data_IF_780308385292
#
_entry.id   IF_780308385292
#
_cell.length_a   1.000
_cell.length_b   1.000
_cell.length_c   1.000
_cell.angle_alpha   90.00
_cell.angle_beta   90.00
_cell.angle_gamma   90.00
#
_symmetry.space_group_name_H-M   'P 1'
#
loop_
_entity.id
_entity.type
_entity.pdbx_description
1 polymer ?
#
# COMPACT_ATOMS: atom_id res chain seq x y z
N UNK A 1 25.85 6.29 -4.28
CA UNK A 1 26.13 5.08 -4.88
C UNK A 1 27.45 4.12 -5.08
N UNK A 2 28.47 4.70 -5.25
CA UNK A 2 29.93 4.79 -5.59
C UNK A 2 30.66 4.17 -4.19
N UNK A 3 29.91 5.32 -3.10
CA UNK A 3 30.80 4.72 -2.07
C UNK A 3 30.14 3.05 -1.52
N UNK A 4 28.83 2.34 -1.56
CA UNK A 4 28.12 1.41 -1.22
C UNK A 4 29.01 0.11 -2.23
N UNK A 5 29.39 0.55 -3.24
CA UNK A 5 30.03 -0.21 -4.49
C UNK A 5 31.31 -0.83 -3.83
N UNK A 6 32.11 0.99 -3.51
CA UNK A 6 33.80 0.25 -2.89
C UNK A 6 33.55 -0.42 -1.37
N UNK A 7 32.47 -0.21 -1.04
CA UNK A 7 32.34 -1.09 0.49
C UNK A 7 32.00 -2.52 0.22
N UNK A 8 31.05 -2.82 -0.55
CA UNK A 8 30.17 -3.96 -0.43
C UNK A 8 31.18 -4.78 -1.75
N UNK A 9 31.87 -3.94 -2.27
CA UNK A 9 32.46 -4.71 -3.98
C UNK A 9 31.44 -5.80 -4.92
N UNK A 10 29.85 -5.35 -4.67
CA UNK A 10 28.99 -6.48 -5.10
C UNK A 10 28.99 -5.15 -6.81
N UNK A 11 28.60 -5.79 -7.71
CA UNK A 11 28.32 -5.10 -9.00
C UNK A 11 26.70 -3.89 -8.56
N UNK A 12 27.03 -2.75 -9.29
CA UNK A 12 26.04 -2.00 -9.19
C UNK A 12 24.33 -2.62 -9.70
N UNK A 13 24.06 -3.38 -10.43
CA UNK A 13 22.61 -4.05 -10.51
C UNK A 13 22.36 -5.31 -9.20
N UNK A 14 23.05 -6.01 -8.60
CA UNK A 14 22.71 -6.80 -7.28
C UNK A 14 22.88 -5.74 -6.52
N UNK A 15 23.58 -4.70 -6.05
CA UNK A 15 22.78 -4.13 -5.16
C UNK A 15 21.95 -2.93 -5.36
N UNK A 16 21.31 -2.53 -6.12
CA UNK A 16 19.90 -2.52 -6.51
C UNK A 16 18.81 -3.03 -5.99
N UNK A 17 19.17 -4.30 -6.68
CA UNK A 17 18.17 -5.48 -6.23
C UNK A 17 18.21 -5.70 -4.86
N UNK A 18 19.39 -5.51 -3.60
CA UNK A 18 19.31 -6.18 -2.62
C UNK A 18 18.92 -4.32 -1.57
N UNK A 19 19.02 -3.70 -2.19
CA UNK A 19 17.92 -2.55 -1.58
C UNK A 19 16.70 -2.13 -2.04
N UNK A 20 16.59 -2.66 -2.48
CA UNK A 20 14.66 -2.84 -3.34
C UNK A 20 14.34 -3.82 -2.48
N UNK A 21 15.34 -5.20 -2.35
CA UNK A 21 14.68 -6.18 -1.37
C UNK A 21 14.57 -5.63 -0.13
N UNK A 22 15.42 -5.25 0.66
CA UNK A 22 15.89 -4.19 1.93
C UNK A 22 14.77 -3.62 1.92
N UNK A 23 14.33 -2.46 0.94
CA UNK A 23 12.81 -1.83 0.84
C UNK A 23 11.62 -2.36 1.03
N UNK A 24 11.64 -3.34 -0.10
CA UNK A 24 10.30 -4.14 0.11
C UNK A 24 9.98 -4.48 1.44
N UNK A 25 11.24 -5.34 2.44
CA UNK A 25 11.04 -6.09 3.50
C UNK A 25 10.31 -4.71 4.42
N UNK A 26 10.74 -3.03 4.57
CA UNK A 26 9.98 -2.66 5.49
C UNK A 26 8.95 -2.20 5.05
N UNK A 27 8.36 -1.60 3.20
CA UNK A 27 7.36 -1.69 3.02
C UNK A 27 6.12 -2.32 3.43
N UNK A 28 6.41 -4.23 3.33
CA UNK A 28 6.10 -4.72 3.57
C UNK A 28 5.10 -5.43 4.84
N UNK A 29 6.47 -4.95 5.70
CA UNK A 29 5.99 -4.64 7.44
C UNK A 29 5.28 -4.02 7.56
N UNK A 30 5.42 -2.53 7.05
CA UNK A 30 4.45 -1.40 7.55
C UNK A 30 3.10 -1.84 6.85
N UNK A 31 3.06 -2.34 5.95
CA UNK A 31 2.05 -2.16 4.94
C UNK A 31 0.81 -3.25 5.56
N UNK A 32 1.80 -4.29 5.90
CA UNK A 32 0.90 -5.37 6.58
C UNK A 32 0.01 -5.00 7.85
N UNK A 33 0.69 -3.91 8.74
CA UNK A 33 0.01 -3.47 10.09
C UNK A 33 -1.01 -2.52 9.46
N UNK A 34 -0.48 -1.37 8.84
CA UNK A 34 -1.01 0.19 8.78
C UNK A 34 -1.36 0.33 7.73
N UNK A 35 -1.14 -0.54 6.36
CA UNK A 35 -0.86 -0.13 4.60
C UNK A 35 -0.83 1.32 3.99
N UNK A 36 0.55 1.51 4.57
CA UNK A 36 1.33 2.24 4.08
C UNK A 36 2.14 2.10 3.43
N UNK A 37 3.16 0.25 3.16
CA UNK A 37 4.01 0.44 2.44
C UNK A 37 4.29 1.01 1.54
N UNK A 38 3.36 1.35 0.00
CA UNK A 38 3.57 2.03 -1.01
C UNK A 38 4.21 3.66 -1.26
N UNK A 39 4.21 4.22 0.09
CA UNK A 39 4.99 5.15 0.67
C UNK A 39 6.33 5.12 0.76
N UNK A 40 6.88 3.74 0.73
CA UNK A 40 8.42 3.49 1.05
C UNK A 40 8.69 2.92 -0.34
N UNK A 41 8.00 2.11 -0.64
CA UNK A 41 8.20 1.17 -1.97
C UNK A 41 8.48 2.34 -3.11
N UNK A 42 7.06 3.10 -3.80
CA UNK A 42 7.44 4.39 -4.75
C UNK A 42 8.48 4.84 -4.73
N UNK A 43 8.69 5.34 -3.71
CA UNK A 43 9.82 6.36 -3.84
C UNK A 43 11.31 5.16 -4.37
N UNK A 44 11.15 3.92 -3.51
CA UNK A 44 12.11 3.44 -3.78
C UNK A 44 12.08 2.53 -5.10
N UNK A 45 11.20 2.78 -5.89
CA UNK A 45 11.08 2.36 -7.48
C UNK A 45 11.90 3.54 -8.22
N UNK A 46 10.52 4.98 -8.13
CA UNK A 46 11.54 5.95 -8.36
C UNK A 46 12.96 6.14 -8.56
N UNK A 47 13.47 5.75 -7.49
CA UNK A 47 15.05 6.12 -7.50
C UNK A 47 16.06 5.04 -8.32
N UNK A 48 15.29 4.09 -8.94
CA UNK A 48 15.79 3.55 -9.40
C UNK A 48 16.17 3.90 -11.08
N UNK A 49 15.73 5.53 -11.32
CA UNK A 49 15.85 5.90 -12.73
C UNK A 49 14.36 5.57 -13.62
N UNK A 50 13.61 4.22 -13.08
CA UNK A 50 12.48 3.43 -14.31
C UNK A 50 11.42 4.86 -14.68
N UNK A 51 11.14 5.06 -15.82
CA UNK A 51 10.05 5.76 -15.98
C UNK A 51 8.63 5.56 -15.22
N UNK A 52 7.99 6.73 -15.04
CA UNK A 52 6.94 6.54 -13.70
C UNK A 52 6.03 5.53 -13.42
N UNK A 53 5.43 5.18 -14.85
CA UNK A 53 4.50 4.32 -15.18
C UNK A 53 5.22 2.64 -14.72
N UNK A 54 6.42 3.08 -15.23
CA UNK A 54 7.13 1.71 -14.96
C UNK A 54 7.57 1.34 -13.81
N UNK A 55 7.51 2.56 -12.44
CA UNK A 55 7.84 2.27 -11.69
C UNK A 55 6.52 1.97 -10.58
N UNK A 56 5.24 2.31 -11.23
CA UNK A 56 3.65 2.27 -10.71
C UNK A 56 3.59 0.61 -10.77
N UNK A 57 3.96 0.21 -11.83
CA UNK A 57 3.62 -1.33 -12.53
C UNK A 57 4.64 -2.34 -11.11
N UNK A 58 5.62 -1.68 -11.62
CA UNK A 58 6.61 -2.60 -11.17
C UNK A 58 6.38 -3.03 -9.12
N UNK A 59 6.04 -1.79 -9.20
CA UNK A 59 5.31 -1.76 -7.22
C UNK A 59 4.27 -2.28 -6.95
N UNK A 60 3.02 -2.68 -7.62
CA UNK A 60 1.76 -2.96 -7.80
C UNK A 60 2.56 -5.01 -7.73
N UNK A 61 3.19 -5.18 -9.02
CA UNK A 61 3.93 -6.88 -8.50
C UNK A 61 4.72 -7.00 -7.54
N UNK A 62 4.99 -5.92 -6.98
CA UNK A 62 5.91 -6.07 -5.67
C UNK A 62 4.65 -6.39 -4.70
N UNK A 63 3.52 -5.57 -4.47
CA UNK A 63 2.73 -5.22 -3.59
C UNK A 63 1.44 -6.87 -3.35
N UNK A 64 1.36 -6.81 -4.59
CA UNK A 64 0.74 -8.08 -4.40
C UNK A 64 1.51 -9.76 -3.61
N UNK A 65 2.62 -9.71 -3.49
CA UNK A 65 3.58 -10.56 -2.82
C UNK A 65 3.17 -10.12 -1.50
N UNK A 66 3.42 -8.94 -0.90
CA UNK A 66 2.87 -8.32 0.09
C UNK A 66 1.70 -8.19 0.90
N UNK A 67 0.86 -8.12 0.02
CA UNK A 67 -0.99 -8.37 0.54
C UNK A 67 -0.98 -9.44 0.10
N UNK A 68 -0.40 -10.26 -0.31
CA UNK A 68 -1.50 -11.62 -0.57
C UNK A 68 -0.41 -12.62 0.31
N UNK A 69 0.75 -12.27 1.13
CA UNK A 69 1.35 -12.57 2.20
C UNK A 69 0.26 -12.33 3.59
N UNK A 70 -0.11 -11.25 3.92
CA UNK A 70 -0.38 -10.37 5.01
C UNK A 70 -2.17 -11.17 5.08
N UNK A 71 -2.69 -11.16 3.31
CA UNK A 71 -3.91 -11.46 3.25
C UNK A 71 -4.07 -12.93 4.27
N UNK A 72 -3.27 -13.82 3.26
CA UNK A 72 -3.18 -15.59 3.82
C UNK A 72 -2.80 -15.24 5.22
N UNK A 73 -2.27 -14.81 6.24
CA UNK A 73 -1.63 -14.68 7.49
C UNK A 73 -3.31 -14.47 8.15
N UNK A 74 -4.19 -13.39 7.67
CA UNK A 74 -5.17 -12.99 8.23
C UNK A 74 -6.47 -13.87 7.85
N UNK A 75 -6.39 -14.62 6.83
CA UNK A 75 -7.38 -15.44 6.74
C UNK A 75 -7.09 -16.80 7.13
N UNK A 76 -6.46 -17.35 7.51
CA UNK A 76 -5.58 -18.60 8.52
C UNK A 76 -5.72 -18.20 9.77
N UNK A 77 -6.23 -16.89 10.09
CA UNK A 77 -6.25 -16.68 11.67
C UNK A 77 -7.85 -15.93 12.20
N UNK A 78 -8.28 -16.33 10.76
CA UNK A 78 -9.98 -15.78 11.04
C UNK A 78 -10.36 -14.74 11.25
N UNK A 79 -9.20 -13.44 11.03
CA UNK A 79 -9.46 -12.31 10.90
C UNK A 79 -10.17 -11.29 10.16
N UNK A 80 -10.64 -11.93 8.90
CA UNK A 80 -11.65 -11.15 7.39
C UNK A 80 -13.16 -11.93 7.93
N UNK A 81 -13.65 -10.40 7.66
CA UNK A 81 -15.06 -10.74 7.73
C UNK A 81 -15.29 -10.93 6.05
N UNK A 82 -15.01 -12.07 5.62
CA UNK A 82 -15.42 -12.39 4.16
C UNK A 82 -16.61 -12.03 3.51
N UNK A 83 -17.92 -12.10 4.52
CA UNK A 83 -19.10 -11.92 4.00
C UNK A 83 -19.31 -10.29 3.22
N UNK A 84 -18.55 -9.44 3.86
CA UNK A 84 -18.64 -8.02 4.02
C UNK A 84 -17.15 -7.94 2.50
N UNK A 85 -15.87 -8.51 2.49
CA UNK A 85 -15.33 -8.07 2.00
C UNK A 85 -15.56 -8.60 0.54
N UNK A 86 -16.35 -10.15 0.14
CA UNK A 86 -16.46 -10.24 -0.96
C UNK A 86 -17.40 -9.50 -1.87
N UNK A 87 -18.24 -9.06 -1.34
CA UNK A 87 -18.81 -7.66 -2.03
C UNK A 87 -18.75 -6.50 -2.47
N UNK A 88 -17.50 -6.03 -1.57
CA UNK A 88 -16.57 -5.12 -1.89
C UNK A 88 -15.37 -5.43 -3.10
N UNK A 89 -14.89 -6.65 -3.42
CA UNK A 89 -14.11 -7.32 -4.02
C UNK A 89 -13.67 -6.41 -5.53
N UNK A 90 -15.15 -6.95 -6.32
CA UNK A 90 -15.30 -6.34 -7.92
C UNK A 90 -15.39 -5.00 -7.73
N UNK A 91 -16.34 -4.15 -6.35
CA UNK A 91 -16.05 -2.47 -6.85
C UNK A 91 -14.20 -2.02 -6.66
N UNK A 92 -13.69 -2.72 -5.94
CA UNK A 92 -12.20 -2.31 -5.65
C UNK A 92 -11.36 -2.72 -6.80
N UNK A 93 -11.82 -3.83 -7.53
CA UNK A 93 -10.98 -4.48 -8.93
C UNK A 93 -11.67 -3.27 -9.99
N UNK A 94 -12.63 -3.29 -10.46
CA UNK A 94 -12.77 -2.28 -11.37
C UNK A 94 -12.39 -0.88 -11.11
N UNK A 95 -12.31 -0.20 -9.90
CA UNK A 95 -12.10 1.31 -9.56
C UNK A 95 -10.75 1.13 -9.97
N UNK A 96 -9.74 -0.13 -9.57
CA UNK A 96 -8.45 -0.05 -9.82
C UNK A 96 -8.15 -0.48 -11.34
N UNK A 97 -8.73 -1.43 -11.83
CA UNK A 97 -8.49 -1.04 -13.80
C UNK A 97 -8.68 0.28 -14.30
N UNK A 98 -9.67 1.05 -14.06
CA UNK A 98 -10.14 2.52 -14.25
C UNK A 98 -8.90 3.04 -13.70
N UNK A 99 -8.35 3.50 -12.29
CA UNK A 99 -7.28 4.57 -12.36
C UNK A 99 -6.33 3.93 -12.84
N UNK A 100 -5.86 2.69 -13.33
CA UNK A 100 -4.55 2.32 -13.90
C UNK A 100 -4.94 2.99 -15.33
N UNK A 101 -5.78 2.82 -15.81
CA UNK A 101 -5.75 3.00 -17.33
C UNK A 101 -5.76 5.22 -17.45
N UNK A 102 -6.42 5.39 -16.22
CA UNK A 102 -6.16 6.66 -16.07
C UNK A 102 -5.04 6.94 -16.27
N UNK A 103 -3.66 6.05 -15.24
CA UNK A 103 -2.70 7.12 -15.10
C UNK A 103 -1.86 6.67 -16.48
N UNK A 104 -1.74 5.87 -17.00
CA UNK A 104 -1.22 5.64 -17.98
C UNK A 104 -1.18 6.22 -19.09
N UNK A 105 -2.62 6.48 -19.26
CA UNK A 105 -3.16 7.74 -20.13
C UNK A 105 -2.73 9.45 -19.76
N UNK A 106 -1.91 9.38 -19.13
CA UNK A 106 -1.15 10.65 -18.40
C UNK A 106 -0.10 10.87 -19.15
N UNK A 107 0.55 12.27 -19.85
CA UNK A 107 1.91 12.26 -20.55
C UNK A 107 2.51 11.95 -18.86
N UNK A 108 4.30 11.11 -19.36
CA UNK A 108 4.62 11.09 -18.46
C UNK A 108 5.35 12.18 -17.36
N UNK A 109 5.22 13.43 -18.01
CA UNK A 109 5.90 15.00 -17.46
C UNK A 109 5.04 15.09 -16.36
N UNK A 110 3.70 14.51 -16.55
CA UNK A 110 2.55 15.30 -15.39
C UNK A 110 2.60 14.14 -14.00
N UNK A 111 2.62 12.83 -14.32
CA UNK A 111 2.62 11.83 -13.73
C UNK A 111 3.93 11.74 -12.01
N UNK A 112 4.99 12.26 -12.56
CA UNK A 112 5.77 11.86 -11.10
C UNK A 112 5.42 13.46 -10.66
N UNK A 113 5.35 14.35 -10.92
CA UNK A 113 4.46 15.84 -9.80
C UNK A 113 3.53 15.08 -9.40
N UNK A 114 2.27 14.84 -9.65
CA UNK A 114 1.11 14.08 -9.14
C UNK A 114 1.28 13.03 -8.15
N UNK A 115 2.03 12.24 -8.73
CA UNK A 115 2.83 11.20 -7.91
C UNK A 115 3.13 11.99 -6.37
N UNK A 116 3.92 12.81 -6.35
CA UNK A 116 4.21 13.52 -5.04
C UNK A 116 3.82 14.13 -4.11
N UNK A 117 2.91 14.81 -5.10
CA UNK A 117 1.60 16.02 -4.60
C UNK A 117 0.23 15.05 -3.71
N UNK A 118 0.23 13.67 -4.15
CA UNK A 118 -0.64 12.95 -4.03
C UNK A 118 -0.05 12.32 -2.55
N UNK A 119 1.15 11.38 -2.16
CA UNK A 119 1.80 11.29 -1.54
C UNK A 119 2.09 12.61 -0.12
N UNK A 120 2.40 13.43 -0.44
CA UNK A 120 2.34 14.82 0.40
C UNK A 120 0.98 14.66 1.13
N UNK A 121 -0.23 14.85 0.05
CA UNK A 121 -2.09 15.33 0.65
C UNK A 121 -1.89 13.80 1.52
N UNK A 122 -1.29 12.63 1.16
CA UNK A 122 -2.18 11.87 2.01
C UNK A 122 -1.29 11.19 3.05
N UNK A 123 0.01 11.59 3.49
CA UNK A 123 0.87 12.06 4.45
C UNK A 123 0.21 12.50 5.39
N UNK A 124 -0.19 14.06 5.26
CA UNK A 124 -0.79 14.98 5.48
C UNK A 124 -2.35 14.52 6.47
N UNK A 125 -2.70 14.31 5.32
CA UNK A 125 -4.10 13.54 6.14
C UNK A 125 -4.33 12.68 7.05
N UNK A 126 -3.40 11.88 6.91
CA UNK A 126 -3.26 10.48 7.65
C UNK A 126 -2.81 11.03 8.83
N UNK A 127 -1.38 12.04 8.81
CA UNK A 127 -1.16 12.75 10.73
C UNK A 127 -2.34 13.72 10.91
N UNK A 128 -2.62 14.24 10.29
CA UNK A 128 -3.83 15.39 10.81
C UNK A 128 -4.82 14.52 11.94
N UNK A 129 -5.53 13.07 11.40
CA UNK A 129 -6.41 12.47 12.25
C UNK A 129 -6.02 11.55 12.99
N UNK A 130 -5.97 12.48 14.19
CA UNK A 130 -5.57 11.49 15.45
C UNK A 130 -6.43 10.98 16.44
N UNK A 131 -8.24 10.84 15.85
CA UNK A 131 -8.83 10.16 16.75
C UNK A 131 -9.67 8.86 16.06
N UNK A 132 -8.86 7.81 16.21
CA UNK A 132 -9.37 6.18 15.36
C UNK A 132 -9.90 5.59 16.59
N UNK A 133 -11.36 5.28 16.19
CA UNK A 133 -12.08 4.19 17.24
C UNK A 133 -11.83 2.67 17.63
N UNK A 134 -12.22 3.37 18.98
CA UNK A 134 -11.85 1.86 20.04
C UNK A 134 -13.33 1.24 20.22
N UNK A 135 -13.97 1.29 18.95
CA UNK A 135 -15.41 1.14 18.82
C UNK A 135 -15.75 -0.58 18.05
N UNK A 136 -15.33 -1.88 18.95
CA UNK A 136 -16.28 -2.59 18.93
C UNK A 136 -17.76 -3.03 18.60
N UNK A 137 -18.14 -2.70 17.43
CA UNK A 137 -19.66 -2.94 16.87
C UNK A 137 -19.42 -3.77 15.76
N UNK A 138 -19.50 -5.58 16.05
CA UNK A 138 -19.66 -6.14 14.72
C UNK A 138 -21.45 -6.10 14.48
N UNK A 139 -21.72 -4.87 13.87
CA UNK A 139 -22.90 -4.84 12.87
C UNK A 139 -22.64 -5.15 11.40
N UNK A 140 -23.35 -6.13 11.45
CA UNK A 140 -23.38 -6.64 9.91
C UNK A 140 -24.02 -5.15 9.10
N UNK A 141 -22.74 -4.52 8.01
CA UNK A 141 -23.09 -3.89 7.41
C UNK A 141 -23.80 -4.06 6.23
N UNK A 142 -25.34 -3.72 6.24
CA UNK A 142 -26.29 -3.64 5.35
C UNK A 142 -27.02 -2.39 4.65
N UNK A 143 -28.14 -2.85 3.85
CA UNK A 143 -28.83 -1.57 3.21
C UNK A 143 -27.84 -0.39 2.75
N UNK A 144 -28.06 0.71 3.08
CA UNK A 144 -27.41 1.67 2.60
C UNK A 144 -26.13 1.93 2.69
N UNK A 145 -26.26 1.32 4.02
CA UNK A 145 -24.51 1.23 4.57
C UNK A 145 -23.34 0.31 3.84
N UNK A 146 -23.84 -0.34 2.93
CA UNK A 146 -23.24 -1.53 1.86
C UNK A 146 -22.88 -0.65 0.60
N UNK A 147 -24.25 0.24 -0.20
CA UNK A 147 -23.97 0.50 -0.64
C UNK A 147 -23.02 2.02 -0.73
N UNK A 148 -22.91 2.50 0.19
CA UNK A 148 -21.82 3.43 0.75
C UNK A 148 -20.17 2.48 0.39
N UNK A 149 -20.34 1.64 1.18
CA UNK A 149 -19.27 0.78 1.28
C UNK A 149 -18.67 0.17 0.07
N UNK A 150 -19.96 0.06 -0.78
CA UNK A 150 -19.06 -0.50 -2.37
C UNK A 150 -19.13 1.04 -3.16
N UNK A 151 -19.57 1.84 -3.16
CA UNK A 151 -19.26 3.28 -3.71
C UNK A 151 -17.41 3.65 -2.75
N UNK A 152 -17.52 3.66 -2.06
CA UNK A 152 -16.32 3.89 -1.02
C UNK A 152 -14.98 2.85 -1.78
N UNK A 153 -15.46 1.27 -1.77
CA UNK A 153 -14.39 0.88 -2.17
C UNK A 153 -13.93 0.92 -3.77
N UNK A 154 -14.81 1.53 -4.57
CA UNK A 154 -14.87 1.73 -6.01
C UNK A 154 -13.71 3.02 -6.46
N UNK A 155 -13.86 3.91 -5.37
CA UNK A 155 -13.65 4.60 -5.27
C UNK A 155 -11.81 4.78 -4.61
N UNK A 156 -11.77 4.41 -3.98
CA UNK A 156 -10.58 3.95 -3.20
C UNK A 156 -9.30 2.83 -4.54
N UNK A 157 -10.33 2.07 -5.24
CA UNK A 157 -9.82 1.64 -6.17
C UNK A 157 -9.40 2.19 -7.32
N UNK A 158 -10.31 3.46 -7.72
CA UNK A 158 -9.83 4.09 -8.34
C UNK A 158 -8.60 4.76 -8.29
N UNK A 159 -8.32 5.11 -6.77
CA UNK A 159 -7.17 5.53 -6.38
C UNK A 159 -6.00 5.26 -6.48
N UNK A 160 -5.95 3.89 -5.96
CA UNK A 160 -5.22 2.60 -5.83
C UNK A 160 -4.20 2.27 -7.30
N UNK A 161 -5.42 2.44 -8.07
CA UNK A 161 -5.21 1.96 -9.45
C UNK A 161 -4.07 3.53 -10.68
N UNK A 162 -4.87 4.58 -9.52
CA UNK A 162 -3.85 5.41 -10.30
C UNK A 162 -2.55 5.79 -9.67
N UNK A 163 -2.23 5.68 -8.46
CA UNK A 163 -1.08 5.88 -7.66
C UNK A 163 -0.50 4.74 -6.19
N UNK A 164 -1.75 4.72 -5.82
CA UNK A 164 -1.47 3.54 -4.93
C UNK A 164 -1.38 3.73 -3.54
N UNK A 165 0.04 4.89 -3.42
CA UNK A 165 0.50 4.96 -1.66
C UNK A 165 -0.73 5.63 -0.84
N UNK A 166 -0.42 4.88 0.34
CA UNK A 166 -1.39 4.82 1.00
C UNK A 166 -3.04 4.38 0.88
N UNK A 167 -3.07 3.47 0.47
CA UNK A 167 -4.52 2.70 0.07
C UNK A 167 -5.02 2.06 1.40
N UNK A 168 -4.14 1.20 1.47
CA UNK A 168 -4.37 0.14 3.11
C UNK A 168 -4.57 0.83 3.92
N UNK A 169 -4.19 2.60 4.41
CA UNK A 169 -4.60 3.19 5.08
C UNK A 169 -6.11 3.47 4.90
N UNK A 170 -6.57 3.93 4.00
CA UNK A 170 -7.44 4.27 3.74
C UNK A 170 -8.91 3.41 3.75
N UNK A 171 -8.48 2.22 3.41
CA UNK A 171 -9.49 1.07 3.46
C UNK A 171 -9.61 0.34 5.10
N UNK A 172 -8.63 0.78 5.87
CA UNK A 172 -8.65 0.34 7.23
C UNK A 172 -9.60 1.71 8.08
N UNK A 173 -9.28 2.52 7.27
CA UNK A 173 -10.34 4.28 7.72
C UNK A 173 -11.70 3.96 7.27
N UNK A 174 -12.06 3.32 6.15
CA UNK A 174 -13.46 2.84 5.69
C UNK A 174 -14.24 1.77 6.98
N UNK A 175 -13.23 0.54 6.81
CA UNK A 175 -13.40 -0.59 7.68
C UNK A 175 -13.49 -0.11 9.47
N UNK A 176 -13.04 0.60 10.02
CA UNK A 176 -13.45 1.59 10.97
C UNK A 176 -14.46 2.10 11.23
N UNK A 177 -15.13 3.15 10.09
CA UNK A 177 -16.06 4.03 10.20
C UNK A 177 -17.39 2.49 9.79
N UNK A 178 -17.28 1.72 9.74
CA UNK A 178 -18.14 0.68 9.76
C UNK A 178 -18.17 0.08 10.88
N UNK A 179 -17.34 0.45 11.87
CA UNK A 179 -17.49 -0.32 13.07
C UNK A 179 -16.72 -1.58 13.56
N UNK A 180 -15.50 -1.86 12.51
CA UNK A 180 -14.52 -2.78 12.83
C UNK A 180 -13.51 -2.12 14.03
N UNK A 181 -12.47 -2.53 14.83
CA UNK A 181 -11.36 -3.02 15.11
C UNK A 181 -9.79 -2.56 14.52
N UNK A 182 -9.27 -1.54 14.77
CA UNK A 182 -8.21 -1.33 13.81
C UNK A 182 -7.50 -3.13 12.77
N UNK A 183 -7.59 -4.49 14.03
CA UNK A 183 -7.11 -5.46 13.53
C UNK A 183 -8.14 -5.69 12.70
N UNK A 184 -9.18 -5.86 12.68
CA UNK A 184 -10.18 -6.42 11.88
C UNK A 184 -10.27 -5.44 10.84
N UNK A 185 -10.02 -4.19 10.36
CA UNK A 185 -10.20 -3.19 10.00
C UNK A 185 -8.77 -3.59 8.76
N UNK A 186 -7.59 -4.20 9.31
CA UNK A 186 -6.41 -4.16 8.93
C UNK A 186 -6.42 -5.08 7.51
N UNK A 187 -6.87 -6.05 8.20
CA UNK A 187 -7.45 -7.49 8.07
C UNK A 187 -8.33 -7.60 6.50
N UNK A 188 -9.15 -6.61 6.78
CA UNK A 188 -10.42 -6.97 5.61
C UNK A 188 -9.78 -6.09 5.08
N UNK A 189 -8.77 -5.09 4.79
CA UNK A 189 -8.74 -3.55 4.43
C UNK A 189 -7.14 -4.37 3.07
N UNK A 190 -6.19 -5.51 3.86
CA UNK A 190 -5.54 -6.55 3.39
C UNK A 190 -6.01 -7.23 1.88
N UNK A 191 -7.15 -7.67 1.93
CA UNK A 191 -7.69 -8.34 0.70
C UNK A 191 -8.10 -7.24 0.14
N UNK A 192 -9.27 -6.12 0.07
CA UNK A 192 -8.64 -5.14 -1.06
C UNK A 192 -8.00 -4.87 -1.56
N UNK A 193 -6.76 -4.33 -0.90
CA UNK A 193 -6.01 -4.32 -1.00
C UNK A 193 -4.96 -4.92 -2.34
N UNK A 194 -4.68 -6.28 -1.74
CA UNK A 194 -4.49 -7.60 -2.81
C UNK A 194 -5.32 -7.62 -4.18
N UNK A 195 -6.66 -7.43 -4.24
CA UNK A 195 -7.04 -7.39 -5.18
C UNK A 195 -6.88 -6.13 -6.20
N UNK A 196 -7.05 -5.08 -5.74
CA UNK A 196 -6.60 -3.54 -6.11
C UNK A 196 -4.87 -3.84 -6.65
N UNK A 197 -4.13 -4.03 -6.02
CA UNK A 197 -2.72 -4.44 -6.77
C UNK A 197 -3.06 -5.54 -7.85
N UNK A 198 -4.30 -7.13 -7.87
CA UNK A 198 -3.98 -7.83 -8.60
C UNK A 198 -4.74 -6.85 -10.38
N UNK A 199 -5.76 -6.22 -10.02
CA UNK A 199 -6.24 -5.60 -10.76
C UNK A 199 -5.44 -4.42 -11.79
N UNK A 200 -4.67 -3.86 -10.96
CA UNK A 200 -3.48 -2.66 -11.61
C UNK A 200 -2.59 -3.51 -12.61
N UNK A 201 -1.97 -4.71 -11.71
CA UNK A 201 -0.79 -5.44 -12.24
C UNK A 201 -1.28 -5.56 -13.67
N UNK A 202 -2.30 -6.65 -13.88
CA UNK A 202 -3.24 -6.97 -14.71
C UNK A 202 -2.76 -5.64 -15.55
N UNK A 203 -3.30 -4.87 -15.72
CA UNK A 203 -3.46 -3.37 -16.74
C UNK A 203 -1.65 -2.87 -17.13
N UNK A 204 -1.12 -3.00 -15.92
CA UNK A 204 0.35 -2.52 -16.36
C UNK A 204 1.32 -3.55 -17.34
N UNK A 205 0.92 -5.21 -16.52
CA UNK A 205 1.76 -6.30 -17.60
C UNK A 205 1.04 -5.77 -19.24
N UNK A 206 -0.13 -5.73 -19.38
CA UNK A 206 -0.77 -6.07 -20.61
C UNK A 206 -0.54 -4.86 -21.56
N UNK A 207 -0.07 -3.46 -20.97
CA UNK A 207 0.60 -2.21 -21.33
C UNK A 207 2.00 -2.39 -21.84
N UNK A 208 2.45 -3.10 -21.07
CA UNK A 208 4.18 -3.46 -20.88
C UNK A 208 4.84 -2.72 -20.06
N UNK A 209 4.30 -2.44 -19.09
CA UNK A 209 4.58 -0.70 -18.01
C UNK A 209 4.81 -1.82 -16.67
N UNK A 210 5.71 -2.74 -16.83
CA UNK A 210 6.78 -3.08 -15.73
C UNK A 210 7.36 -4.06 -15.95
N UNK A 211 8.67 -3.32 -15.05
CA UNK A 211 9.98 -4.46 -14.64
C UNK A 211 9.88 -5.25 -13.32
N UNK A 212 10.01 -6.50 -14.46
CA UNK A 212 9.36 -7.93 -13.69
C UNK A 212 10.97 -8.07 -12.44
N UNK A 213 12.44 -7.80 -12.86
CA UNK A 213 13.30 -8.34 -12.40
C UNK A 213 13.11 -6.78 -10.83
N UNK A 214 12.97 -5.56 -10.91
CA UNK A 214 13.02 -5.44 -9.58
C UNK A 214 11.85 -4.96 -8.92
N UNK A 215 10.55 -5.34 -9.71
CA UNK A 215 9.13 -6.09 -8.85
C UNK A 215 9.47 -7.06 -8.22
N UNK A 216 9.93 -8.19 -8.78
CA UNK A 216 10.32 -9.59 -7.99
C UNK A 216 11.39 -9.11 -6.78
N UNK A 217 12.45 -8.55 -6.79
CA UNK A 217 13.02 -8.67 -5.82
C UNK A 217 12.45 -7.71 -4.99
N UNK A 218 12.06 -6.43 -4.83
CA UNK A 218 11.02 -6.00 -3.64
C UNK A 218 10.25 -6.57 -3.22
N UNK A 219 9.28 -7.41 -4.14
CA UNK A 219 8.23 -8.23 -3.38
C UNK A 219 8.92 -9.53 -2.65
N UNK A 220 9.90 -10.08 -3.28
CA UNK A 220 11.19 -11.12 -2.00
C UNK A 220 10.45 -10.52 -0.94
N UNK A 221 11.40 -9.37 -0.74
CA UNK A 221 11.56 -8.54 0.71
C UNK A 221 10.17 -8.53 1.10
N UNK A 222 8.90 -8.07 0.33
CA UNK A 222 7.76 -7.98 0.76
C UNK A 222 6.93 -8.95 1.46
N UNK A 223 7.06 -10.35 1.07
CA UNK A 223 6.46 -11.62 1.50
C UNK A 223 7.13 -11.38 3.09
N UNK A 224 8.53 -11.23 3.68
CA UNK A 224 8.93 -11.18 4.64
C UNK A 224 9.03 -11.02 5.73
N UNK A 225 8.57 -9.40 4.88
CA UNK A 225 7.93 -8.06 6.00
C UNK A 225 6.29 -8.28 6.47
N UNK A 226 6.25 -8.28 5.22
CA UNK A 226 4.54 -8.76 5.68
C UNK A 226 3.92 -10.00 6.47
N UNK A 227 4.73 -11.04 6.13
CA UNK A 227 4.95 -11.90 7.12
C UNK A 227 4.88 -11.93 8.39
N UNK A 228 6.03 -11.10 8.93
CA UNK A 228 6.77 -10.65 10.25
C UNK A 228 5.91 -9.65 10.75
N UNK A 229 5.21 -8.51 10.02
CA UNK A 229 4.00 -7.59 10.20
C UNK A 229 2.76 -7.69 10.27
N UNK A 230 2.11 -8.98 9.91
CA UNK A 230 1.07 -9.15 10.21
C UNK A 230 0.98 -10.30 11.24
N UNK A 231 1.50 -11.49 11.61
CA UNK A 231 1.74 -11.91 12.85
C UNK A 231 2.38 -11.06 14.10
N UNK A 232 2.99 -10.20 14.02
CA UNK A 232 3.16 -9.10 15.21
C UNK A 232 2.05 -8.36 15.32
N UNK A 233 0.95 -8.02 14.12
CA UNK A 233 -0.11 -7.45 14.42
C UNK A 233 -1.29 -8.47 14.96
N UNK A 234 -1.58 -9.24 14.31
CA UNK A 234 -1.85 -10.15 15.37
C UNK A 234 -1.74 -10.70 17.08
N UNK A 235 -0.51 -10.67 17.08
CA UNK A 235 -0.23 -11.25 18.42
C UNK A 235 -0.25 -9.87 19.70
N UNK A 236 -0.25 -8.80 18.78
CA UNK A 236 -0.16 -7.53 19.82
C UNK A 236 -1.52 -6.92 19.80
N UNK A 237 -2.49 -7.30 18.63
CA UNK A 237 -3.67 -7.01 18.56
C UNK A 237 -3.64 -5.10 17.84
N UNK A 238 -4.92 -4.60 17.91
CA UNK A 238 -5.18 -3.30 17.88
C UNK A 238 -4.30 -2.03 18.11
N UNK A 239 -4.34 -2.19 19.33
CA UNK A 239 -3.35 -1.25 20.35
C UNK A 239 -1.42 -1.17 19.53
N UNK A 240 -1.12 -2.24 18.91
CA UNK A 240 0.10 -2.25 17.62
C UNK A 240 -0.18 -1.63 16.65
N UNK A 241 -1.39 -1.65 16.17
CA UNK A 241 -1.76 -1.32 14.58
C UNK A 241 -1.68 -0.08 14.75
N UNK A 242 -2.52 0.51 15.97
CA UNK A 242 -2.28 2.32 16.25
C UNK A 242 -1.06 2.76 16.29
N UNK A 243 -0.49 2.39 17.42
CA UNK A 243 0.94 3.05 17.27
C UNK A 243 1.94 2.95 16.46
N UNK A 244 2.17 1.67 15.15
CA UNK A 244 2.97 1.51 14.50
C UNK A 244 2.38 2.76 13.99
N UNK A 245 0.98 2.89 12.70
CA UNK A 245 0.27 3.61 12.44
C UNK A 245 0.75 5.19 12.36
N UNK A 246 0.48 5.56 13.99
CA UNK A 246 1.14 6.96 14.48
C UNK A 246 2.42 7.08 14.14
N UNK A 247 2.95 6.49 14.31
CA UNK A 247 4.96 6.57 14.32
C UNK A 247 5.03 6.65 12.92
N UNK A 248 4.88 5.75 11.92
CA UNK A 248 4.92 6.20 10.65
C UNK A 248 4.50 6.53 10.10
N UNK A 249 3.63 7.53 9.99
CA UNK A 249 2.26 8.57 9.35
C UNK A 249 3.13 9.52 10.06
N UNK A 250 3.81 9.88 11.15
CA UNK A 250 4.40 10.83 11.96
C UNK A 250 5.97 10.96 11.77
N UNK A 251 6.87 9.74 11.47
CA UNK A 251 8.04 10.09 10.57
C UNK A 251 7.65 10.48 9.11
N UNK A 252 6.77 10.15 8.70
CA UNK A 252 6.75 10.54 7.23
C UNK A 252 6.40 12.05 7.06
N UNK A 253 5.54 12.63 8.09
CA UNK A 253 5.31 13.81 7.99
C UNK A 253 6.71 14.45 8.39
N UNK A 254 7.37 14.17 9.15
CA UNK A 254 8.58 15.16 9.73
C UNK A 254 9.76 15.17 8.38
N UNK A 255 9.72 13.83 7.87
CA UNK A 255 10.69 13.50 6.50
C UNK A 255 10.03 14.96 5.34
N UNK A 256 8.96 14.89 5.11
CA UNK A 256 8.10 15.58 4.29
C UNK A 256 8.37 16.94 4.08
N UNK A 257 8.38 17.69 5.56
CA UNK A 257 8.83 18.83 6.34
C UNK A 257 10.04 19.38 6.21
N UNK A 258 10.79 18.03 6.88
CA UNK A 258 11.94 18.45 6.30
C UNK A 258 12.84 18.86 5.15
N UNK A 259 12.24 17.78 3.80
CA UNK A 259 12.63 17.96 2.25
C UNK A 259 11.93 19.26 1.76
N UNK A 260 10.46 19.68 2.09
CA UNK A 260 10.01 20.86 2.11
C UNK A 260 11.19 22.27 2.39
N UNK A 261 11.22 21.89 3.57
CA UNK A 261 12.59 22.91 4.40
C UNK A 261 13.91 22.93 3.76
N UNK A 262 14.31 22.04 3.02
CA UNK A 262 15.50 22.06 2.47
C UNK A 262 15.61 22.41 0.80
N UNK A 263 14.39 22.56 0.61
CA UNK A 263 14.33 23.21 -0.96
C UNK A 263 13.90 24.43 -1.31
N UNK A 264 13.51 25.00 -0.11
CA UNK A 264 13.62 26.56 -0.03
C UNK A 264 15.01 27.41 0.16
#
# INVERSE_FOLDING_TARGET
MEWLIAVTGLPFDILILVLLAVAGAFAGFVDSIVGGGGLISVPAMLLTNLPPSVALGSNKLSSIFGAGSASITFLRNHMVDFSLVRKLLPFTFVGSMLGTLAVVSLPPLYVKPIIIILLFCVTLFVVFKKDWGEINRTSQVTGKALYICMAFALGIGIYDGFIGPGTGTFLIMGFIFTGFDFLHASANAKILNFTSNLASLLVFLYLGHVNITYGLATGAGQIIGAYLGSHLAIAKGSSLVRVVFLSVTTVMLLKLVYDYISTL
#
